data_IF_146371508315
#
_entry.id   IF_146371508315
#
_cell.length_a   1.000
_cell.length_b   1.000
_cell.length_c   1.000
_cell.angle_alpha   90.00
_cell.angle_beta   90.00
_cell.angle_gamma   90.00
#
_symmetry.space_group_name_H-M   'P 1'
#
loop_
_entity.id
_entity.type
_entity.pdbx_description
1 polymer ?
#
# COMPACT_ATOMS: atom_id res chain seq x y z
N UNK A 1 -1.77 20.10 -15.14
CA UNK A 1 -1.13 18.88 -14.22
C UNK A 1 -1.49 19.09 -12.94
N UNK A 2 -2.00 18.23 -12.73
CA UNK A 2 -2.36 18.13 -11.00
C UNK A 2 -1.45 17.60 -10.39
N UNK A 3 -0.68 17.87 -9.12
CA UNK A 3 0.07 17.52 -8.78
C UNK A 3 -0.93 16.88 -7.79
N UNK A 4 -0.30 15.46 -7.46
CA UNK A 4 -0.63 14.42 -6.16
C UNK A 4 0.30 14.02 -4.83
N UNK A 5 0.11 14.53 -4.26
CA UNK A 5 0.78 14.33 -2.62
C UNK A 5 0.38 12.95 -2.23
N UNK A 6 1.40 11.79 -2.12
CA UNK A 6 1.18 10.64 -1.05
C UNK A 6 2.10 10.72 0.31
N UNK A 7 1.86 9.79 0.79
CA UNK A 7 3.08 9.38 2.18
C UNK A 7 2.76 8.18 2.68
N UNK A 8 3.34 7.63 3.44
CA UNK A 8 3.37 6.24 4.09
C UNK A 8 2.54 6.89 5.63
N UNK A 9 1.34 6.44 5.80
CA UNK A 9 0.90 6.94 7.05
C UNK A 9 -0.27 5.66 7.12
N UNK A 10 0.90 4.56 7.82
CA UNK A 10 -0.30 3.26 7.99
C UNK A 10 -0.83 3.40 9.37
N UNK A 11 -0.12 3.66 10.37
CA UNK A 11 0.19 3.77 11.94
C UNK A 11 1.04 3.06 12.84
N UNK A 12 1.10 2.97 13.70
CA UNK A 12 2.14 2.43 14.68
C UNK A 12 3.31 3.42 14.13
N UNK A 13 4.28 2.14 13.86
CA UNK A 13 5.72 2.54 13.78
C UNK A 13 5.81 3.50 12.29
N UNK A 14 5.21 3.35 11.48
CA UNK A 14 4.74 3.91 9.85
C UNK A 14 3.93 4.88 10.08
N UNK A 15 3.93 5.90 10.41
CA UNK A 15 3.18 6.87 10.82
C UNK A 15 3.83 8.40 10.93
N UNK A 16 3.66 9.13 9.50
CA UNK A 16 5.10 10.46 9.03
C UNK A 16 4.39 11.32 10.02
N UNK A 17 3.17 11.52 9.68
CA UNK A 17 2.51 12.87 10.57
C UNK A 17 2.29 12.44 12.56
N UNK A 18 3.00 13.52 13.35
CA UNK A 18 2.60 13.12 14.53
C UNK A 18 2.02 13.73 15.41
N UNK A 19 3.17 15.01 15.48
CA UNK A 19 2.68 16.52 16.33
C UNK A 19 1.78 17.41 15.23
N UNK A 20 0.09 16.94 16.19
CA UNK A 20 -1.11 17.51 15.78
C UNK A 20 -1.85 16.26 15.15
N UNK A 21 -1.46 15.20 14.75
CA UNK A 21 -2.51 13.89 14.14
C UNK A 21 -2.59 13.13 15.16
N UNK A 22 -4.01 12.45 15.02
CA UNK A 22 -3.83 11.43 15.87
C UNK A 22 -3.01 10.21 15.90
N UNK A 23 -2.27 9.98 16.63
CA UNK A 23 -2.01 8.38 16.96
C UNK A 23 -2.81 7.22 16.98
N UNK A 24 -2.29 6.57 15.44
CA UNK A 24 -2.68 5.30 15.17
C UNK A 24 -2.47 4.16 15.68
N UNK A 25 -3.19 2.83 16.55
CA UNK A 25 -2.22 2.08 16.71
C UNK A 25 -1.78 1.07 15.16
N UNK A 26 -0.66 0.22 15.64
CA UNK A 26 -0.04 -0.98 14.89
C UNK A 26 -1.16 -1.99 13.94
N UNK A 27 -1.65 -2.27 13.22
CA UNK A 27 -2.40 -3.16 12.58
C UNK A 27 -2.45 -4.46 13.34
N UNK A 28 -1.16 -4.75 14.01
CA UNK A 28 -0.92 -6.02 14.78
C UNK A 28 -1.97 -6.10 16.14
N UNK A 29 -1.81 -4.74 16.80
CA UNK A 29 -3.30 -4.91 17.68
C UNK A 29 -4.50 -4.75 17.28
N UNK A 30 -4.86 -4.47 16.16
CA UNK A 30 -6.12 -4.56 15.54
C UNK A 30 -6.33 -6.15 15.11
N UNK A 31 -5.59 -6.94 14.81
CA UNK A 31 -6.03 -8.34 14.60
C UNK A 31 -5.70 -9.11 15.76
N UNK A 32 -4.87 -8.87 16.66
CA UNK A 32 -4.98 -9.35 18.08
C UNK A 32 -6.32 -9.17 18.71
N UNK A 33 -7.05 -7.95 18.72
CA UNK A 33 -8.26 -7.53 19.43
C UNK A 33 -9.26 -8.56 18.57
N UNK A 34 -9.18 -8.22 17.26
CA UNK A 34 -10.44 -8.98 16.14
C UNK A 34 -10.75 -10.50 16.57
N UNK A 35 -9.62 -11.46 17.23
CA UNK A 35 -9.56 -12.52 17.94
C UNK A 35 -10.78 -12.32 18.60
N UNK A 36 -11.17 -11.16 19.95
CA UNK A 36 -11.94 -11.61 21.32
C UNK A 36 -13.39 -10.57 20.50
N UNK A 37 -13.09 -9.76 19.64
CA UNK A 37 -14.49 -8.89 19.37
C UNK A 37 -14.07 -8.16 17.25
N UNK A 38 -14.30 -9.69 16.50
CA UNK A 38 -14.39 -9.11 15.44
C UNK A 38 -14.96 -7.86 14.74
N UNK A 39 -15.98 -7.99 15.43
CA UNK A 39 -17.44 -6.80 14.77
C UNK A 39 -16.97 -5.36 15.33
N UNK A 40 -16.70 -5.29 16.76
CA UNK A 40 -16.26 -3.79 17.30
C UNK A 40 -15.15 -3.75 16.85
N UNK A 41 -14.12 -4.68 16.31
CA UNK A 41 -12.67 -4.31 16.13
C UNK A 41 -12.89 -3.79 14.54
N UNK A 42 -13.42 -4.20 13.73
CA UNK A 42 -14.01 -3.84 12.09
C UNK A 42 -14.39 -2.45 12.38
N UNK A 43 -15.37 -1.59 13.20
CA UNK A 43 -15.81 -0.47 13.49
C UNK A 43 -14.76 -0.40 14.14
N UNK A 44 -13.92 -0.06 14.47
CA UNK A 44 -13.02 0.63 15.36
C UNK A 44 -11.67 0.92 14.21
N UNK A 45 -11.58 -0.03 13.42
CA UNK A 45 -10.01 0.33 12.68
C UNK A 45 -11.48 0.70 11.05
N UNK A 46 -12.48 0.92 10.91
CA UNK A 46 -13.22 1.69 10.27
C UNK A 46 -13.33 3.23 10.52
N UNK A 47 -13.09 3.45 12.17
CA UNK A 47 -13.00 4.50 12.53
C UNK A 47 -11.74 5.33 12.60
N UNK A 48 -10.65 3.97 12.96
CA UNK A 48 -9.30 4.85 12.63
C UNK A 48 -8.90 5.28 11.09
N UNK A 49 -9.45 4.27 10.28
CA UNK A 49 -8.95 4.48 8.70
C UNK A 49 -9.70 6.16 8.52
N UNK A 50 -10.96 6.52 9.04
CA UNK A 50 -11.19 7.38 8.42
C UNK A 50 -11.00 8.99 9.57
N UNK A 51 -10.46 8.73 10.33
CA UNK A 51 -9.73 9.67 10.98
C UNK A 51 -8.55 9.73 10.61
N UNK A 52 -7.62 9.19 10.19
CA UNK A 52 -5.98 9.22 9.54
C UNK A 52 -6.42 9.90 8.51
N UNK A 53 -7.08 9.29 7.62
CA UNK A 53 -7.63 9.93 6.01
C UNK A 53 -8.19 11.22 6.21
N UNK A 54 -9.28 11.65 7.00
CA UNK A 54 -9.84 13.01 7.24
C UNK A 54 -8.43 14.33 7.88
N UNK A 55 -7.47 13.33 8.36
CA UNK A 55 -6.34 14.36 8.85
C UNK A 55 -5.74 14.59 7.92
N UNK A 56 -5.18 13.81 7.02
CA UNK A 56 -4.61 13.88 6.57
C UNK A 56 -4.69 14.46 4.77
N UNK A 57 -6.14 14.45 4.81
CA UNK A 57 -7.18 15.26 3.51
C UNK A 57 -7.19 16.64 4.13
N UNK A 58 -7.17 17.04 5.08
CA UNK A 58 -7.02 18.35 5.80
C UNK A 58 -5.63 19.23 5.70
N UNK A 59 -4.91 18.04 5.95
CA UNK A 59 -3.08 18.65 5.69
C UNK A 59 -2.86 18.79 4.58
N UNK A 60 -3.87 18.36 3.17
CA UNK A 60 -3.24 18.71 2.43
C UNK A 60 -3.01 17.43 0.89
N UNK A 61 -2.77 16.28 2.07
CA UNK A 61 -2.40 15.21 1.39
C UNK A 61 -3.34 14.14 0.62
N UNK A 62 -3.09 13.60 -0.61
CA UNK A 62 -4.51 12.97 -1.39
C UNK A 62 -4.22 12.05 -1.21
N UNK A 63 -3.15 10.93 -0.91
CA UNK A 63 -3.40 9.44 -0.39
C UNK A 63 -2.39 9.16 0.21
N UNK A 64 -2.21 7.82 1.33
CA UNK A 64 -1.22 7.18 1.80
C UNK A 64 -0.84 5.83 1.35
N UNK A 65 -0.32 5.64 1.17
CA UNK A 65 0.20 4.05 0.95
C UNK A 65 -0.29 2.98 2.15
N UNK A 66 -1.78 2.66 2.26
CA UNK A 66 -2.29 1.87 3.01
C UNK A 66 -3.37 1.36 2.77
N UNK A 67 -3.95 -0.06 2.86
CA UNK A 67 -3.67 -1.05 3.98
C UNK A 67 -2.47 -1.42 3.64
N UNK A 68 -1.50 -1.88 4.57
CA UNK A 68 -0.54 -3.26 4.54
C UNK A 68 -1.61 -4.52 4.11
N UNK A 69 -1.22 -5.08 3.03
CA UNK A 69 -1.61 -6.73 3.34
C UNK A 69 -1.00 -7.80 2.99
N UNK A 70 0.30 -7.59 3.66
CA UNK A 70 1.16 -8.84 4.01
C UNK A 70 0.72 -9.52 4.86
N UNK A 71 1.22 -11.00 4.91
CA UNK A 71 0.98 -11.99 6.22
C UNK A 71 2.09 -11.74 7.30
N UNK A 72 1.40 -11.91 8.14
CA UNK A 72 2.66 -12.05 9.54
C UNK A 72 3.33 -12.98 9.45
N UNK A 73 3.98 -13.98 8.89
CA UNK A 73 4.82 -15.27 8.90
C UNK A 73 5.61 -15.08 10.09
N UNK A 74 5.81 -14.02 11.01
CA UNK A 74 6.99 -14.23 12.07
C UNK A 74 7.99 -13.99 11.88
N UNK A 75 8.65 -13.59 10.48
CA UNK A 75 9.89 -14.09 10.42
C UNK A 75 10.47 -12.42 9.55
N UNK A 76 9.59 -11.72 8.74
CA UNK A 76 10.32 -10.59 8.45
C UNK A 76 9.70 -9.09 9.38
N UNK A 77 10.88 -8.33 9.51
CA UNK A 77 10.82 -7.67 11.53
C UNK A 77 10.55 -6.44 10.35
N UNK A 78 10.22 -5.94 9.06
CA UNK A 78 9.86 -5.32 8.21
C UNK A 78 8.56 -4.93 8.02
N UNK A 79 8.11 -6.06 8.03
CA UNK A 79 6.32 -6.28 8.06
C UNK A 79 6.33 -6.28 9.41
N UNK A 80 6.26 -7.13 10.48
CA UNK A 80 6.17 -7.06 11.89
C UNK A 80 4.57 -6.70 12.22
N UNK A 81 4.76 -5.96 12.99
CA UNK A 81 3.16 -4.77 13.51
C UNK A 81 2.51 -4.38 12.23
N UNK A 82 2.98 -4.18 11.45
CA UNK A 82 2.65 -3.87 10.36
C UNK A 82 1.50 -4.24 9.58
N UNK A 83 1.58 -5.70 10.00
CA UNK A 83 0.07 -6.69 9.47
C UNK A 83 -0.56 -6.71 10.08
N UNK A 84 -1.75 -7.14 9.80
CA UNK A 84 -2.60 -7.10 10.66
C UNK A 84 -2.67 -8.81 11.54
N UNK A 85 -2.55 -9.78 10.54
CA UNK A 85 -2.47 -11.23 10.93
C UNK A 85 -1.71 -12.55 9.88
N UNK A 86 -1.58 -13.64 10.39
CA UNK A 86 -0.88 -14.77 9.28
C UNK A 86 -2.41 -15.05 8.32
N UNK A 87 -3.46 -14.62 9.29
CA UNK A 87 -4.69 -15.32 7.99
C UNK A 87 -5.11 -14.29 7.23
N UNK A 88 -5.00 -14.44 5.99
CA UNK A 88 -5.47 -13.81 4.81
C UNK A 88 -6.88 -13.35 4.80
N UNK A 89 -7.79 -14.32 5.39
CA UNK A 89 -9.41 -14.03 5.72
C UNK A 89 -9.29 -12.62 6.27
N UNK A 90 -8.51 -12.53 7.75
CA UNK A 90 -8.29 -11.49 8.88
C UNK A 90 -7.61 -10.25 8.34
N UNK A 91 -7.06 -10.85 7.55
CA UNK A 91 -6.46 -9.12 6.81
C UNK A 91 -6.88 -8.76 5.68
N UNK A 92 -7.51 -9.57 4.99
CA UNK A 92 -8.43 -9.11 4.19
C UNK A 92 -10.22 -8.40 4.44
N UNK A 93 -10.86 -8.52 5.84
CA UNK A 93 -11.68 -8.36 6.40
C UNK A 93 -11.16 -6.89 7.14
N UNK A 94 -10.30 -7.01 7.94
CA UNK A 94 -9.60 -5.28 8.47
C UNK A 94 -9.08 -4.51 7.36
N UNK A 95 -8.48 -4.92 6.55
CA UNK A 95 -8.03 -3.96 5.49
C UNK A 95 -9.88 -3.82 4.97
N UNK A 96 -10.33 -4.19 4.67
CA UNK A 96 -11.55 -3.81 3.97
C UNK A 96 -12.02 -2.15 5.02
N UNK A 97 -12.00 -2.74 6.08
CA UNK A 97 -12.54 -1.44 6.96
C UNK A 97 -11.71 -0.50 7.03
N UNK A 98 -10.43 -1.22 7.37
CA UNK A 98 -9.51 0.06 7.20
C UNK A 98 -9.79 1.24 5.68
N UNK A 99 -10.00 0.72 4.90
CA UNK A 99 -10.42 1.13 3.45
C UNK A 99 -11.70 1.74 3.55
N UNK A 100 -12.78 1.03 3.93
CA UNK A 100 -13.90 1.79 4.16
C UNK A 100 -13.68 3.33 4.53
N UNK A 101 -13.13 3.12 5.79
CA UNK A 101 -13.23 4.51 6.31
C UNK A 101 -12.17 5.64 5.77
N UNK A 102 -11.00 4.97 5.07
CA UNK A 102 -10.65 6.25 4.25
C UNK A 102 -11.07 6.60 3.09
N UNK A 103 -12.36 5.69 2.38
CA UNK A 103 -13.32 5.90 1.22
C UNK A 103 -14.12 7.27 1.48
N UNK A 104 -14.54 7.03 3.45
CA UNK A 104 -15.55 7.91 3.84
C UNK A 104 -14.88 9.50 4.15
N UNK A 105 -13.47 9.37 3.68
CA UNK A 105 -12.83 10.29 3.89
C UNK A 105 -12.30 11.19 2.63
N UNK A 106 -12.84 10.45 1.26
CA UNK A 106 -12.80 10.82 -0.10
C UNK A 106 -10.86 10.26 -0.45
N UNK A 107 -10.81 9.72 0.55
CA UNK A 107 -9.12 9.40 -0.28
C UNK A 107 -9.11 7.90 -0.28
N UNK A 108 -8.21 7.63 -1.33
CA UNK A 108 -7.89 6.35 -2.27
C UNK A 108 -6.98 5.35 -1.19
N UNK A 109 -7.33 3.79 -1.41
CA UNK A 109 -6.18 3.24 -0.61
C UNK A 109 -5.29 2.55 -1.65
N UNK A 110 -4.14 2.65 -1.22
CA UNK A 110 -3.00 1.03 -1.89
C UNK A 110 -2.49 0.15 -0.90
N UNK A 111 -3.31 -1.19 -1.27
CA UNK A 111 -2.56 -2.27 -1.05
C UNK A 111 -0.94 -2.75 -1.14
N UNK A 112 -0.37 -3.20 0.01
CA UNK A 112 1.60 -3.71 -0.55
C UNK A 112 1.69 -4.80 0.98
N UNK A 113 2.68 -4.97 0.01
CA UNK A 113 3.60 -5.20 -0.87
C UNK A 113 3.37 -6.16 -2.11
N UNK A 114 2.43 -6.07 -2.97
CA UNK A 114 2.24 -7.04 -3.88
C UNK A 114 3.62 -7.96 -4.15
N UNK A 115 3.16 -9.33 -4.14
CA UNK A 115 2.55 -10.31 -3.94
C UNK A 115 2.57 -10.74 -2.72
N UNK A 116 3.28 -10.31 -1.70
CA UNK A 116 3.33 -10.66 -0.52
C UNK A 116 4.75 -10.61 -0.13
N UNK A 117 5.14 -9.50 1.18
CA UNK A 117 6.60 -9.10 1.79
C UNK A 117 6.79 -9.97 2.93
N UNK A 118 5.53 -10.44 3.92
CA UNK A 118 5.89 -10.94 4.98
C UNK A 118 6.58 -12.40 5.37
N UNK A 119 6.96 -12.86 3.88
CA UNK A 119 7.50 -14.09 4.56
C UNK A 119 9.04 -14.15 4.52
N UNK A 120 9.29 -13.17 3.31
CA UNK A 120 10.49 -12.51 3.04
C UNK A 120 11.58 -11.94 4.59
N UNK A 121 12.52 -12.78 4.87
CA UNK A 121 13.38 -12.23 6.17
C UNK A 121 13.97 -10.94 5.69
N UNK A 122 14.61 -10.98 4.91
CA UNK A 122 15.65 -9.89 4.66
C UNK A 122 14.76 -8.43 4.65
N UNK A 123 15.53 -7.67 4.42
CA UNK A 123 15.12 -6.18 4.87
C UNK A 123 15.53 -5.45 3.46
N UNK A 124 14.39 -5.00 2.33
CA UNK A 124 14.60 -4.38 0.92
C UNK A 124 15.34 -3.29 1.08
N UNK A 125 15.75 -2.43 1.95
CA UNK A 125 16.52 -1.59 1.91
C UNK A 125 18.05 -1.73 2.05
N UNK A 126 18.53 -2.69 2.57
CA UNK A 126 19.82 -3.10 2.58
C UNK A 126 19.89 -4.35 1.84
N UNK A 127 19.02 -5.26 1.70
CA UNK A 127 19.52 -6.19 0.65
C UNK A 127 18.63 -6.87 -0.07
N UNK A 128 18.59 -7.43 -1.32
CA UNK A 128 17.14 -8.34 -2.04
C UNK A 128 16.59 -9.08 -1.25
N UNK A 129 15.41 -8.97 -0.83
CA UNK A 129 14.84 -10.22 -0.06
C UNK A 129 14.44 -11.51 -1.19
N UNK A 130 14.24 -12.66 -0.83
CA UNK A 130 13.91 -14.25 -1.33
C UNK A 130 12.94 -14.48 -1.09
N UNK A 131 11.87 -14.97 -1.71
CA UNK A 131 10.89 -15.44 -1.04
C UNK A 131 10.83 -17.05 -1.58
N UNK A 132 11.80 -18.08 -1.71
CA UNK A 132 11.88 -19.53 -2.34
C UNK A 132 10.42 -20.26 -2.35
N UNK A 133 9.10 -20.12 -1.87
CA UNK A 133 8.02 -21.09 -2.14
C UNK A 133 7.52 -21.25 -3.12
N UNK A 134 6.70 -21.96 -3.47
CA UNK A 134 6.06 -22.81 -4.50
C UNK A 134 5.17 -21.29 -4.88
N UNK A 135 4.95 -21.39 -5.93
CA UNK A 135 3.78 -20.56 -6.84
C UNK A 135 2.56 -20.45 -5.65
N UNK A 136 2.34 -21.89 -5.89
CA UNK A 136 1.09 -22.19 -5.04
C UNK A 136 0.82 -22.01 -3.55
N UNK A 137 1.58 -21.66 -2.78
CA UNK A 137 2.02 -21.04 -1.75
C UNK A 137 1.31 -19.20 -1.73
N UNK A 138 2.15 -19.30 -2.44
CA UNK A 138 2.22 -17.38 -2.37
C UNK A 138 0.94 -17.38 -3.18
N UNK A 139 0.43 -18.37 -4.15
CA UNK A 139 -1.17 -17.28 -4.62
C UNK A 139 -2.11 -18.02 -3.55
N UNK A 140 -2.16 -19.12 -3.03
CA UNK A 140 -3.08 -19.49 -1.85
C UNK A 140 -3.38 -18.95 -0.70
N UNK A 141 -2.08 -17.74 -0.46
CA UNK A 141 -1.88 -17.68 0.96
C UNK A 141 -1.70 -16.08 0.30
N UNK A 142 -0.67 -15.00 0.38
CA UNK A 142 -0.26 -14.17 0.07
C UNK A 142 -1.34 -12.99 -0.52
N UNK A 143 -1.47 -13.83 -2.13
CA UNK A 143 -2.23 -12.88 -3.33
C UNK A 143 -3.30 -13.12 -2.94
N UNK A 144 -4.12 -13.73 -1.81
CA UNK A 144 -5.41 -13.85 -1.78
C UNK A 144 -6.01 -12.41 -1.00
N UNK A 145 -5.62 -11.59 -0.22
CA UNK A 145 -6.29 -10.61 0.21
C UNK A 145 -5.71 -9.35 -1.00
N UNK A 146 -5.42 -9.64 -1.77
CA UNK A 146 -5.83 -8.91 -3.37
C UNK A 146 -6.92 -9.43 -4.00
N UNK A 147 -6.91 -10.54 -4.26
CA UNK A 147 -8.22 -11.15 -4.80
C UNK A 147 -9.37 -10.65 -4.09
N UNK A 148 -9.16 -11.20 -3.15
CA UNK A 148 -10.80 -10.52 -1.97
C UNK A 148 -10.98 -9.39 -2.01
N UNK A 149 -10.09 -8.44 -1.56
CA UNK A 149 -10.63 -6.94 -2.07
C UNK A 149 -10.87 -6.36 -3.38
N UNK A 150 -10.18 -7.06 -4.37
CA UNK A 150 -10.93 -7.21 -5.60
C UNK A 150 -10.88 -5.51 -6.57
N UNK A 151 -12.13 -5.15 -6.79
CA UNK A 151 -12.75 -3.67 -7.25
C UNK A 151 -12.40 -2.79 -5.86
N UNK A 152 -11.97 -3.28 -4.48
CA UNK A 152 -12.06 -2.41 -3.38
C UNK A 152 -10.51 -1.66 -2.95
N UNK A 153 -9.66 -2.66 -4.00
CA UNK A 153 -8.38 -1.76 -3.94
C UNK A 153 -8.46 -0.60 -4.82
N UNK A 154 -8.36 0.58 -5.53
CA UNK A 154 -7.87 1.65 -6.02
C UNK A 154 -6.65 1.34 -6.09
N UNK A 155 -5.80 0.98 -5.96
CA UNK A 155 -3.70 0.65 -6.45
C UNK A 155 -3.54 -0.38 -5.46
N UNK A 156 -2.51 -0.26 -6.09
CA UNK A 156 -1.15 -1.60 -5.42
C UNK A 156 0.34 -0.79 -5.49
N UNK A 157 0.88 -1.37 -4.56
CA UNK A 157 2.60 -1.06 -4.38
C UNK A 157 3.03 -2.69 -4.60
N UNK A 158 3.72 -2.65 -5.60
CA UNK A 158 4.54 -3.80 -5.99
C UNK A 158 5.83 -4.20 -4.86
N UNK A 159 6.28 -5.32 -4.55
CA UNK A 159 7.07 -5.69 -3.67
C UNK A 159 8.53 -5.70 -3.99
N UNK A 160 9.60 -5.02 -3.98
CA UNK A 160 11.34 -5.09 -4.19
C UNK A 160 11.67 -7.04 -3.45
N UNK A 161 10.83 -7.89 -3.68
CA UNK A 161 11.06 -9.38 -3.20
C UNK A 161 11.42 -10.21 -4.56
N UNK A 162 12.48 -11.08 -4.75
CA UNK A 162 12.36 -12.33 -5.57
C UNK A 162 12.08 -13.33 -5.35
N UNK A 163 11.11 -14.02 -5.98
CA UNK A 163 10.38 -14.77 -6.30
C UNK A 163 10.55 -15.88 -7.26
N UNK A 164 11.56 -16.48 -6.88
CA UNK A 164 12.51 -17.76 -8.12
C UNK A 164 11.67 -18.90 -8.78
N UNK A 165 10.23 -18.77 -7.98
CA UNK A 165 9.53 -20.07 -8.89
C UNK A 165 8.44 -18.76 -9.64
N UNK A 166 8.22 -17.94 -9.77
CA UNK A 166 7.51 -16.77 -10.93
C UNK A 166 8.85 -16.31 -12.01
N UNK A 167 10.15 -15.61 -11.36
CA UNK A 167 10.70 -15.27 -12.18
C UNK A 167 12.52 -15.03 -11.61
N UNK A 168 13.57 -14.59 -12.09
CA UNK A 168 14.79 -14.17 -11.73
C UNK A 168 14.76 -13.02 -11.44
N UNK A 169 13.53 -11.91 -11.52
CA UNK A 169 14.15 -10.73 -11.07
C UNK A 169 12.86 -10.28 -10.03
N UNK A 170 13.13 -9.41 -9.15
CA UNK A 170 12.30 -8.52 -7.85
C UNK A 170 10.65 -8.87 -8.64
N UNK A 171 9.93 -8.83 -8.01
CA UNK A 171 8.29 -8.66 -8.08
C UNK A 171 8.42 -7.33 -9.21
N UNK A 172 8.48 -6.34 -8.78
CA UNK A 172 8.25 -4.86 -9.46
C UNK A 172 8.93 -4.56 -10.55
N UNK A 173 9.34 -5.78 -11.27
CA UNK A 173 10.11 -6.01 -12.61
C UNK A 173 9.39 -6.97 -13.34
N UNK A 174 9.01 -7.60 -12.17
CA UNK A 174 8.62 -9.05 -12.83
C UNK A 174 7.21 -8.83 -13.62
N UNK A 175 7.22 -9.26 -15.42
CA UNK A 175 6.21 -9.19 -16.21
C UNK A 175 5.07 -10.45 -16.05
N UNK A 176 5.71 -11.29 -15.49
CA UNK A 176 4.85 -12.62 -15.25
C UNK A 176 4.31 -12.18 -13.47
N UNK A 177 4.74 -11.77 -13.43
CA UNK A 177 4.03 -11.52 -11.39
C UNK A 177 2.91 -10.11 -12.05
N UNK A 178 3.20 -9.05 -12.96
CA UNK A 178 2.63 -7.75 -12.85
C UNK A 178 1.37 -7.85 -13.67
N UNK A 179 1.53 -8.52 -15.33
CA UNK A 179 0.67 -8.60 -16.30
C UNK A 179 -0.04 -10.37 -16.29
N UNK A 180 1.12 -11.24 -15.71
CA UNK A 180 0.44 -12.76 -15.61
C UNK A 180 -0.20 -12.31 -14.34
N UNK A 181 0.04 -12.93 -13.08
CA UNK A 181 -0.55 -12.44 -12.16
C UNK A 181 -1.65 -11.80 -11.62
N UNK A 182 -0.97 -10.05 -11.39
CA UNK A 182 -1.96 -9.49 -10.98
C UNK A 182 -3.27 -8.71 -11.99
N UNK A 183 -2.79 -8.82 -13.12
CA UNK A 183 -3.57 -8.45 -13.98
C UNK A 183 -4.43 -9.58 -15.03
N UNK A 184 -3.62 -10.74 -15.47
CA UNK A 184 -4.58 -11.29 -16.51
C UNK A 184 -4.87 -13.16 -15.53
N UNK A 185 -4.42 -12.83 -13.88
CA UNK A 185 -4.91 -14.25 -13.02
C UNK A 185 -5.92 -13.74 -12.00
N UNK A 186 -5.63 -12.49 -11.09
CA UNK A 186 -6.43 -11.65 -10.75
C UNK A 186 -7.27 -10.41 -11.02
N UNK A 187 -7.23 -10.26 -12.11
CA UNK A 187 -7.93 -9.12 -12.76
C UNK A 187 -7.81 -7.61 -12.32
N UNK A 188 -6.88 -7.46 -11.40
CA UNK A 188 -6.66 -6.22 -10.96
C UNK A 188 -6.92 -5.01 -11.60
N UNK A 189 -7.88 -4.38 -11.82
CA UNK A 189 -8.85 -3.42 -12.43
C UNK A 189 -7.41 -2.08 -12.06
N UNK A 190 -6.85 -1.59 -10.98
CA UNK A 190 -6.46 -0.16 -10.34
C UNK A 190 -5.21 -0.01 -10.60
N UNK A 191 -4.70 1.03 -10.18
CA UNK A 191 -3.48 1.70 -10.60
C UNK A 191 -2.08 0.66 -9.97
N UNK A 192 -0.64 0.87 -10.30
CA UNK A 192 -0.01 -0.23 -9.95
C UNK A 192 1.13 1.14 -9.61
N UNK A 193 1.98 1.03 -8.56
CA UNK A 193 3.18 1.92 -8.03
C UNK A 193 4.19 0.76 -7.59
N UNK A 194 5.57 1.36 -8.09
CA UNK A 194 6.54 0.61 -7.44
C UNK A 194 6.66 0.74 -6.12
N UNK A 195 7.35 -0.24 -5.55
CA UNK A 195 7.97 0.30 -4.36
C UNK A 195 9.55 1.62 -4.61
N UNK A 196 10.05 2.12 -3.70
CA UNK A 196 10.87 2.72 -3.68
C UNK A 196 12.44 2.49 -4.68
N UNK A 197 11.98 3.13 -5.66
CA UNK A 197 12.88 2.66 -6.87
C UNK A 197 14.86 2.79 -5.96
N UNK A 198 14.73 3.91 -5.23
CA UNK A 198 16.24 4.56 -4.20
C UNK A 198 16.55 2.87 -3.29
N UNK A 199 15.57 2.26 -3.19
CA UNK A 199 15.66 0.87 -2.28
C UNK A 199 17.05 0.35 -2.89
N UNK A 200 17.83 -0.60 -1.70
CA UNK A 200 18.79 -1.73 -2.50
C UNK A 200 18.06 -3.10 -3.10
N UNK A 201 17.05 -3.15 -2.56
CA UNK A 201 15.76 -4.03 -2.65
C UNK A 201 15.71 -4.22 -4.78
N UNK A 202 15.91 -2.73 -4.74
CA UNK A 202 15.57 -2.23 -6.72
C UNK A 202 16.69 -2.91 -7.37
N UNK A 203 17.87 -3.51 -6.93
CA UNK A 203 19.30 -3.83 -7.59
C UNK A 203 19.39 -3.19 -8.04
N UNK A 204 20.14 -3.17 -9.38
CA UNK A 204 21.46 -2.44 -9.65
C UNK A 204 20.86 -2.05 -10.97
N UNK A 205 21.72 -0.92 -11.48
CA UNK A 205 21.81 -0.28 -12.17
C UNK A 205 21.44 1.55 -12.00
N UNK A 206 21.45 2.62 -12.71
CA UNK A 206 20.60 3.95 -12.02
C UNK A 206 19.38 4.20 -12.16
N UNK A 207 18.55 4.94 -11.57
CA UNK A 207 17.24 5.30 -11.30
C UNK A 207 16.73 5.05 -12.42
N UNK A 208 16.90 5.86 -13.47
CA UNK A 208 16.28 6.12 -15.13
C UNK A 208 16.05 4.40 -15.46
N UNK A 209 16.95 3.70 -15.20
CA UNK A 209 17.02 1.88 -15.75
C UNK A 209 16.06 1.45 -14.83
N UNK A 210 15.92 1.68 -13.55
CA UNK A 210 14.82 1.16 -12.98
C UNK A 210 13.61 1.40 -12.84
N UNK A 211 13.65 2.83 -13.23
CA UNK A 211 12.45 3.07 -13.93
C UNK A 211 11.69 2.93 -14.88
N UNK A 212 12.51 2.44 -15.71
CA UNK A 212 12.07 2.57 -16.98
C UNK A 212 11.73 0.53 -17.11
N UNK A 213 12.62 0.01 -16.11
CA UNK A 213 12.01 -1.59 -16.22
C UNK A 213 10.66 -1.49 -15.21
N UNK A 214 10.38 -1.10 -14.27
CA UNK A 214 9.19 -0.87 -13.47
C UNK A 214 7.70 -0.74 -14.53
N UNK A 215 7.92 0.32 -15.18
CA UNK A 215 7.25 0.55 -16.36
C UNK A 215 6.68 -0.37 -17.22
N UNK A 216 8.10 -1.08 -17.70
CA UNK A 216 7.76 -2.11 -18.74
C UNK A 216 7.41 -3.64 -18.14
N UNK A 217 7.68 -3.49 -16.82
CA UNK A 217 6.72 -4.60 -16.49
C UNK A 217 5.55 -4.85 -16.32
N UNK A 218 5.13 -3.21 -15.79
CA UNK A 218 3.34 -3.06 -15.99
C UNK A 218 3.31 -2.32 -14.56
N UNK A 219 3.94 -1.60 -13.98
CA UNK A 219 3.92 0.09 -13.41
C UNK A 219 3.33 0.98 -13.88
N UNK A 220 2.48 1.75 -13.18
CA UNK A 220 1.60 2.95 -13.92
C UNK A 220 2.38 3.75 -13.12
N UNK A 221 3.22 4.19 -12.59
CA UNK A 221 3.79 5.27 -11.76
C UNK A 221 5.11 3.88 -10.84
N UNK A 222 6.28 5.14 -10.75
CA UNK A 222 7.28 4.77 -10.47
C UNK A 222 7.54 5.19 -9.31
N UNK A 223 8.16 5.40 -7.78
CA UNK A 223 8.51 5.71 -6.15
C UNK A 223 9.74 6.14 -6.35
N UNK A 224 10.18 7.43 -6.29
CA UNK A 224 11.14 7.34 -6.11
C UNK A 224 11.67 8.77 -4.66
N UNK A 225 12.47 8.05 -3.23
CA UNK A 225 12.20 8.70 -1.99
C UNK A 225 13.57 9.82 -1.83
N UNK A 226 14.21 8.75 -2.17
CA UNK A 226 15.91 9.43 -1.38
C UNK A 226 16.79 9.56 -2.24
N UNK A 227 16.70 10.11 -3.61
CA UNK A 227 17.72 10.53 -4.51
C UNK A 227 17.18 11.28 -5.25
N UNK A 228 17.31 12.68 -4.58
CA UNK A 228 16.86 14.02 -5.69
C UNK A 228 17.26 14.12 -7.06
N UNK A 229 18.95 14.16 -7.03
CA UNK A 229 19.49 14.66 -8.10
C UNK A 229 19.21 13.63 -9.07
N UNK A 230 19.13 12.31 -8.91
CA UNK A 230 19.23 10.98 -9.75
C UNK A 230 17.90 11.07 -10.40
N UNK A 231 16.57 11.50 -9.74
CA UNK A 231 15.48 12.03 -9.96
C UNK A 231 15.15 13.17 -10.88
N UNK A 232 16.01 14.05 -10.93
CA UNK A 232 16.35 14.82 -11.65
C UNK A 232 16.74 14.42 -13.12
N UNK A 233 17.75 13.76 -13.00
CA UNK A 233 18.15 13.34 -14.53
C UNK A 233 17.44 11.79 -14.89
N UNK A 234 16.62 11.47 -14.21
CA UNK A 234 15.47 10.45 -14.72
C UNK A 234 14.35 11.02 -14.79
N UNK A 235 13.84 12.13 -14.42
CA UNK A 235 12.76 12.89 -15.41
C UNK A 235 13.53 13.15 -16.99
N UNK A 236 14.57 13.61 -16.98
CA UNK A 236 15.06 14.20 -18.10
C UNK A 236 15.57 12.81 -20.00
N UNK A 237 15.60 11.95 -18.86
CA UNK A 237 16.08 10.35 -19.98
C UNK A 237 14.79 9.82 -19.97
N UNK A 238 14.05 9.78 -18.60
CA UNK A 238 13.06 8.09 -18.91
C UNK A 238 12.26 8.32 -20.36
N UNK A 239 11.47 7.62 -20.84
CA UNK A 239 10.63 7.82 -21.96
C UNK A 239 9.49 6.68 -21.46
N UNK A 240 8.25 7.45 -21.28
CA UNK A 240 7.30 6.63 -20.92
C UNK A 240 6.04 7.16 -21.54
N UNK A 241 5.33 6.09 -22.41
CA UNK A 241 4.35 6.50 -23.17
C UNK A 241 3.23 5.64 -22.36
N UNK A 242 2.03 5.99 -21.90
CA UNK A 242 1.14 6.09 -21.16
C UNK A 242 0.11 4.36 -22.30
N UNK A 243 -0.18 3.72 -21.71
CA UNK A 243 -1.17 2.86 -22.38
C UNK A 243 -2.28 3.67 -22.67
N UNK A 244 -3.31 3.28 -23.11
CA UNK A 244 -4.69 3.47 -23.24
C UNK A 244 -5.96 3.88 -21.83
N UNK A 245 -5.69 3.19 -21.39
CA UNK A 245 -6.54 2.67 -20.15
C UNK A 245 -5.93 3.25 -18.55
N UNK A 246 -4.13 3.42 -19.00
CA UNK A 246 -3.54 4.28 -17.86
C UNK A 246 -4.05 5.51 -16.46
N UNK A 247 -5.06 6.46 -18.22
CA UNK A 247 -5.65 7.74 -17.26
C UNK A 247 -6.74 7.70 -16.59
N UNK A 248 -7.50 6.33 -17.11
CA UNK A 248 -8.78 5.44 -15.73
C UNK A 248 -8.12 4.76 -14.83
N UNK A 249 -7.10 4.17 -15.06
CA UNK A 249 -6.47 3.39 -13.76
C UNK A 249 -6.13 4.62 -12.63
N UNK A 250 -4.99 5.86 -13.59
CA UNK A 250 -4.86 7.12 -12.29
C UNK A 250 -5.77 7.60 -11.77
N UNK A 251 -7.05 7.51 -12.42
CA UNK A 251 -7.94 8.58 -11.66
C UNK A 251 -8.66 7.97 -10.69
N UNK A 252 -8.73 6.14 -10.15
CA UNK A 252 -8.86 5.32 -9.20
C UNK A 252 -7.94 6.09 -8.16
N UNK A 253 -6.91 6.62 -8.39
CA UNK A 253 -6.61 7.07 -6.90
C UNK A 253 -6.49 9.25 -6.30
N UNK A 254 -7.36 9.45 -7.63
CA UNK A 254 -7.51 10.96 -7.13
C UNK A 254 -8.09 10.84 -5.90
N UNK A 255 -8.36 11.86 -5.51
CA UNK A 255 -8.95 12.77 -3.87
C UNK A 255 -10.34 12.67 -4.54
N UNK A 256 -11.43 12.26 -3.80
CA UNK A 256 -13.20 12.77 -4.02
C UNK A 256 -13.09 13.87 -3.13
N UNK A 257 -14.16 14.49 -3.18
CA UNK A 257 -14.72 15.87 -2.47
C UNK A 257 -14.67 15.42 -1.35
N UNK A 258 -14.11 15.92 -0.26
CA UNK A 258 -13.79 15.87 1.11
C UNK A 258 -14.01 17.12 1.58
N UNK A 259 -14.94 17.96 2.43
CA UNK A 259 -15.07 19.27 3.41
C UNK A 259 -13.79 18.80 4.30
N UNK A 260 -13.40 19.67 4.75
CA UNK A 260 -13.06 20.75 5.08
C UNK A 260 -11.86 21.03 5.65
N UNK A 261 -11.94 22.58 6.25
CA UNK A 261 -10.60 22.58 6.84
C UNK A 261 -10.47 22.06 8.29
N UNK A 262 -8.84 22.14 8.68
CA UNK A 262 -9.03 21.44 10.30
C UNK A 262 -9.97 22.08 10.97
N UNK A 263 -10.36 23.20 11.24
CA UNK A 263 -10.66 23.43 12.17
C UNK A 263 -12.34 23.16 11.83
N UNK A 264 -12.98 23.05 10.88
CA UNK A 264 -14.47 21.96 10.56
C UNK A 264 -14.58 21.05 10.99
N UNK A 265 -13.12 20.45 10.54
CA UNK A 265 -12.93 18.49 10.72
C UNK A 265 -13.07 18.72 12.20
N UNK A 266 -12.12 19.09 13.48
CA UNK A 266 -12.46 19.13 14.79
C UNK A 266 -13.57 19.35 15.70
N UNK A 267 -14.32 20.45 14.88
CA UNK A 267 -15.54 20.41 14.86
C UNK A 267 -16.94 19.27 14.53
N UNK A 268 -16.48 18.70 13.72
CA UNK A 268 -17.36 17.45 13.63
C UNK A 268 -17.51 16.66 14.22
N UNK A 269 -19.14 15.94 14.17
CA UNK A 269 -19.19 15.01 15.50
C UNK A 269 -19.05 13.77 14.90
N UNK A 270 -19.09 13.47 13.71
CA UNK A 270 -18.66 12.56 13.02
C UNK A 270 -17.02 12.02 13.21
N UNK A 271 -15.85 13.15 13.13
CA UNK A 271 -14.79 13.04 13.40
C UNK A 271 -14.61 12.71 15.04
N UNK A 272 -15.43 13.50 15.92
CA UNK A 272 -14.94 13.00 17.05
C UNK A 272 -15.38 11.69 17.78
N UNK A 273 -16.50 11.48 17.39
CA UNK A 273 -17.25 9.95 17.40
C UNK A 273 -16.29 9.01 16.69
N UNK A 274 -16.33 8.91 15.90
CA UNK A 274 -14.62 7.95 15.27
C UNK A 274 -13.46 8.33 16.19
N UNK A 275 -12.63 9.26 16.98
CA UNK A 275 -11.76 9.29 17.56
C UNK A 275 -11.99 8.18 19.01
N UNK A 276 -13.36 8.61 19.11
CA UNK A 276 -13.92 7.79 20.23
C UNK A 276 -14.09 5.90 20.52
N UNK A 277 -14.03 6.06 18.62
CA UNK A 277 -14.60 4.02 18.53
C UNK A 277 -13.19 3.73 17.89
N UNK A 278 -12.27 3.95 17.58
CA UNK A 278 -11.11 4.07 16.91
C UNK A 278 -9.90 2.99 18.43
N UNK A 279 -10.14 3.28 19.10
CA UNK A 279 -9.70 2.74 20.56
C UNK A 279 -9.91 1.29 20.71
N UNK A 280 -8.62 0.23 21.20
CA UNK A 280 -9.10 -1.21 20.65
C UNK A 280 -8.37 -1.45 21.97
#
# INVERSE_FOLDING_TARGET
MLFRSGVDHEGGRVQRFRKGFTEIPAMSAYGRAYRDDPEATARALTAAGFVMASELRTAGVDFTFAPVLDLDWGQSQIIGERSFALDPRVVTRLARALSHGMLMAGMANCGKHFPGHGYAAADSHVALPVDDREVSRIEHADAKPYTWMGIGLASVMTAHVLYPAYDEVPATFSKRILKGLLRDTLHFPGFVFSDDLSMKGAGSGTLTQRAQKALEAGCDAVICCNAPEEVDQMLQELLFEPDAGWRERASAVDPKPFPPNHAELLASNVYKISRSLMTI
#
